data_IF_416891900527
#
_entry.id   IF_416891900527
#
_cell.length_a   1.000
_cell.length_b   1.000
_cell.length_c   1.000
_cell.angle_alpha   90.00
_cell.angle_beta   90.00
_cell.angle_gamma   90.00
#
_symmetry.space_group_name_H-M   'P 1'
#
loop_
_entity.id
_entity.type
_entity.pdbx_description
1 polymer ?
#
# COMPACT_ATOMS: atom_id res chain seq x y z
N UNK A 1 28.22 -4.54 -31.31
CA UNK A 1 28.48 -5.67 -29.90
C UNK A 1 27.77 -5.28 -28.25
N UNK A 2 26.83 -5.65 -27.91
CA UNK A 2 26.78 -4.89 -26.28
C UNK A 2 27.85 -4.65 -25.51
N UNK A 3 27.86 -3.62 -25.25
CA UNK A 3 28.98 -3.36 -24.41
C UNK A 3 28.75 -4.16 -22.81
N UNK A 4 29.10 -4.18 -22.31
CA UNK A 4 28.91 -4.65 -20.60
C UNK A 4 29.07 -4.42 -19.77
N UNK A 5 30.02 -3.32 -19.98
CA UNK A 5 30.58 -2.31 -18.95
C UNK A 5 29.40 -1.10 -18.81
N UNK A 6 28.55 -1.18 -19.28
CA UNK A 6 26.79 -0.08 -19.43
C UNK A 6 26.14 -0.82 -17.77
N UNK A 7 26.86 -1.98 -17.87
CA UNK A 7 25.72 -2.53 -16.81
C UNK A 7 26.75 -3.05 -15.39
N UNK A 8 27.96 -2.93 -15.94
CA UNK A 8 28.72 -3.64 -14.92
C UNK A 8 29.86 -2.71 -14.11
N UNK A 9 29.63 -1.30 -14.59
CA UNK A 9 30.11 -0.32 -13.69
C UNK A 9 29.72 -0.28 -12.41
N UNK A 10 30.39 0.22 -11.56
CA UNK A 10 30.11 0.77 -10.29
C UNK A 10 28.71 1.70 -10.07
N UNK A 11 28.43 2.97 -10.63
CA UNK A 11 27.47 3.66 -10.79
C UNK A 11 26.22 2.84 -11.13
N UNK A 12 26.13 2.32 -12.18
CA UNK A 12 24.90 1.24 -12.24
C UNK A 12 24.84 -0.02 -11.04
N UNK A 13 25.49 0.04 -10.39
CA UNK A 13 25.43 -1.61 -9.55
C UNK A 13 25.24 -0.53 -8.25
N UNK A 14 26.00 0.53 -8.12
CA UNK A 14 25.69 1.69 -6.84
C UNK A 14 23.96 1.73 -7.40
N UNK A 15 23.48 2.54 -7.91
CA UNK A 15 21.69 2.09 -8.31
C UNK A 15 21.12 1.48 -8.36
N UNK A 16 21.38 0.06 -8.57
CA UNK A 16 20.94 -1.29 -8.51
C UNK A 16 20.53 -1.79 -7.10
N UNK A 17 21.79 -1.20 -6.25
CA UNK A 17 21.77 -1.70 -4.72
C UNK A 17 20.68 -0.94 -3.98
N UNK A 18 21.10 0.42 -4.53
CA UNK A 18 20.28 2.01 -3.52
C UNK A 18 18.55 1.52 -4.08
N UNK A 19 18.42 1.16 -5.14
CA UNK A 19 16.85 1.03 -5.67
C UNK A 19 16.40 -0.58 -4.93
N UNK A 20 17.12 -1.22 -4.38
CA UNK A 20 16.82 -2.37 -4.07
C UNK A 20 16.32 -2.35 -2.45
N UNK A 21 17.82 -1.53 -1.76
CA UNK A 21 17.32 -0.85 -0.52
C UNK A 21 16.44 -0.19 -0.45
N UNK A 22 16.69 0.78 -1.06
CA UNK A 22 15.27 1.69 -1.02
C UNK A 22 13.51 1.11 -1.19
N UNK A 23 13.35 0.17 -2.11
CA UNK A 23 11.88 -0.25 -2.25
C UNK A 23 11.92 -1.36 -1.25
N UNK A 24 12.64 -2.21 -0.85
CA UNK A 24 12.56 -3.28 0.25
C UNK A 24 12.72 -3.04 1.48
N UNK A 25 13.71 -2.11 2.10
CA UNK A 25 14.44 -1.54 3.25
C UNK A 25 13.80 -0.01 3.69
N UNK A 26 14.35 0.69 2.71
CA UNK A 26 13.92 2.07 3.81
C UNK A 26 12.03 2.92 3.40
N UNK A 27 11.90 2.19 2.18
CA UNK A 27 10.51 2.77 2.54
C UNK A 27 9.49 1.79 2.94
N UNK A 28 9.73 0.89 3.74
CA UNK A 28 9.44 0.69 4.88
C UNK A 28 9.72 0.69 6.41
N UNK A 29 10.83 1.12 6.81
CA UNK A 29 11.88 1.62 7.95
C UNK A 29 11.29 3.27 8.03
N UNK A 30 11.47 4.09 6.84
CA UNK A 30 11.80 5.61 6.85
C UNK A 30 10.92 5.87 5.69
N UNK A 31 9.55 5.82 6.20
CA UNK A 31 8.10 6.29 4.96
C UNK A 31 8.38 7.91 4.72
N UNK A 32 9.67 8.41 3.93
CA UNK A 32 9.45 9.78 4.00
C UNK A 32 9.39 10.69 2.03
N UNK A 33 8.76 11.67 1.67
CA UNK A 33 9.18 12.74 0.68
C UNK A 33 10.22 12.23 0.08
N UNK A 34 11.70 11.68 0.64
CA UNK A 34 13.17 11.85 -0.21
C UNK A 34 12.97 9.99 -0.44
N UNK A 35 12.29 9.28 0.50
CA UNK A 35 12.87 7.88 -0.08
C UNK A 35 11.75 7.29 -1.53
N UNK A 36 10.45 8.45 -1.42
CA UNK A 36 9.57 7.97 -2.47
C UNK A 36 10.32 8.86 -3.65
N UNK A 37 10.90 9.74 -3.58
CA UNK A 37 11.90 10.04 -5.01
C UNK A 37 13.29 9.25 -5.37
N UNK A 38 13.97 9.11 -4.52
CA UNK A 38 15.26 8.04 -4.69
C UNK A 38 15.19 7.04 -5.91
N UNK A 39 14.22 6.46 -5.60
CA UNK A 39 13.66 5.60 -6.67
C UNK A 39 13.47 6.24 -8.40
N UNK A 40 13.16 7.26 -8.31
CA UNK A 40 13.12 8.33 -9.73
C UNK A 40 14.25 8.58 -10.12
N UNK A 41 15.31 9.41 -8.94
CA UNK A 41 16.68 9.87 -9.30
C UNK A 41 17.06 8.72 -9.83
N UNK A 42 17.40 7.44 -9.16
CA UNK A 42 18.17 6.25 -9.25
C UNK A 42 17.91 5.54 -10.59
N UNK A 43 16.24 5.61 -11.25
CA UNK A 43 15.94 4.91 -11.98
C UNK A 43 15.75 5.47 -13.74
N UNK A 44 16.07 7.22 -13.10
CA UNK A 44 16.64 8.18 -14.72
C UNK A 44 17.92 8.03 -15.09
N UNK A 45 18.84 7.49 -14.07
CA UNK A 45 19.89 7.06 -14.23
C UNK A 45 20.42 6.03 -14.93
N UNK A 46 19.55 5.03 -13.79
CA UNK A 46 19.87 3.34 -14.86
C UNK A 46 19.33 2.90 -15.55
N UNK A 47 18.30 3.26 -16.38
CA UNK A 47 17.33 3.13 -17.51
C UNK A 47 17.87 3.24 -18.35
N UNK A 48 18.40 4.46 -19.03
CA UNK A 48 19.19 4.66 -20.36
C UNK A 48 20.24 3.74 -20.59
N UNK A 49 20.71 3.60 -19.47
CA UNK A 49 22.19 2.51 -19.26
C UNK A 49 21.96 1.36 -19.82
N UNK A 50 21.09 0.61 -19.16
CA UNK A 50 19.92 -0.54 -19.93
C UNK A 50 19.31 -0.62 -20.79
N UNK A 51 18.90 0.16 -20.78
CA UNK A 51 18.23 0.14 -22.57
C UNK A 51 19.19 0.74 -23.59
N UNK A 52 20.05 1.34 -23.44
CA UNK A 52 21.27 0.83 -24.29
C UNK A 52 21.98 -0.73 -24.59
N UNK A 53 22.38 -0.76 -23.42
CA UNK A 53 22.80 -2.61 -23.59
C UNK A 53 22.14 -3.49 -23.82
N UNK A 54 20.41 -3.58 -23.39
CA UNK A 54 19.54 -4.19 -24.82
C UNK A 54 19.30 -3.58 -25.91
N UNK A 55 19.16 -2.75 -26.50
CA UNK A 55 19.25 -1.97 -27.47
C UNK A 55 20.05 -1.26 -28.11
N UNK A 56 21.46 -1.53 -28.27
CA UNK A 56 22.89 -0.77 -28.76
C UNK A 56 22.93 -0.06 -29.20
N UNK A 57 21.82 -0.31 -30.61
CA UNK A 57 21.56 0.90 -31.62
C UNK A 57 21.71 2.03 -31.27
N UNK A 58 20.23 2.71 -30.21
CA UNK A 58 19.91 3.40 -30.13
C UNK A 58 21.17 4.53 -28.84
N UNK A 59 22.34 3.51 -28.81
CA UNK A 59 23.13 4.57 -28.21
C UNK A 59 22.95 5.69 -27.49
N UNK A 60 23.54 7.02 -27.29
CA UNK A 60 22.73 7.72 -26.15
C UNK A 60 21.25 8.40 -26.32
N UNK A 61 20.60 7.81 -27.84
CA UNK A 61 19.23 8.18 -27.91
C UNK A 61 18.19 7.78 -26.88
N UNK A 62 19.08 6.54 -26.10
CA UNK A 62 18.40 5.72 -24.87
C UNK A 62 17.84 6.88 -24.20
N UNK A 63 18.60 8.22 -23.90
CA UNK A 63 18.70 9.04 -22.76
C UNK A 63 17.08 9.77 -22.99
N UNK A 64 16.89 10.11 -24.46
CA UNK A 64 15.82 10.90 -24.74
C UNK A 64 14.41 9.87 -24.70
N UNK A 65 15.05 9.24 -25.39
CA UNK A 65 13.53 7.53 -24.99
C UNK A 65 13.64 7.63 -23.67
N UNK A 66 14.27 7.33 -22.75
CA UNK A 66 14.09 7.11 -21.30
C UNK A 66 13.22 8.61 -20.72
N UNK A 67 13.70 9.71 -20.89
CA UNK A 67 12.92 10.73 -20.42
C UNK A 67 11.84 11.01 -20.68
N UNK A 68 11.71 10.68 -22.45
CA UNK A 68 9.99 10.75 -22.87
C UNK A 68 9.29 9.32 -22.14
N UNK A 69 9.75 8.63 -21.64
CA UNK A 69 8.96 7.14 -21.27
C UNK A 69 8.62 7.49 -19.66
N UNK A 70 9.52 8.67 -18.92
CA UNK A 70 9.61 8.82 -18.01
C UNK A 70 8.26 9.88 -17.59
N UNK A 71 8.44 10.88 -18.53
CA UNK A 71 7.47 11.98 -19.01
C UNK A 71 5.88 10.94 -18.72
N UNK A 72 6.11 10.45 -19.71
CA UNK A 72 4.50 9.71 -20.23
C UNK A 72 4.23 8.74 -18.90
N UNK A 73 4.84 8.31 -18.30
CA UNK A 73 4.42 7.28 -17.22
C UNK A 73 4.37 8.01 -16.26
N UNK A 74 4.61 9.51 -15.94
CA UNK A 74 4.68 10.06 -14.57
C UNK A 74 3.53 11.22 -14.94
N UNK A 75 3.14 11.30 -16.32
CA UNK A 75 1.47 12.19 -16.44
C UNK A 75 -0.04 11.38 -16.44
N UNK A 76 -0.67 12.15 -16.45
CA UNK A 76 -1.99 11.66 -16.76
C UNK A 76 -2.60 10.57 -18.07
N UNK A 77 -1.58 10.90 -18.56
CA UNK A 77 -1.94 10.27 -19.74
C UNK A 77 -1.91 8.46 -19.87
N UNK A 78 -1.03 7.82 -19.00
CA UNK A 78 -0.72 6.62 -18.78
C UNK A 78 -1.88 5.92 -17.88
N UNK A 79 -2.49 6.57 -17.36
CA UNK A 79 -4.17 6.08 -16.58
C UNK A 79 -4.81 5.23 -17.73
N UNK A 80 -4.89 5.18 -18.99
CA UNK A 80 -5.49 4.47 -19.44
C UNK A 80 -4.83 3.11 -20.03
N UNK A 81 -3.90 3.27 -19.88
CA UNK A 81 -2.83 2.10 -19.80
C UNK A 81 -2.83 1.40 -18.73
N UNK A 82 -2.39 1.92 -17.44
CA UNK A 82 -3.05 1.08 -16.04
C UNK A 82 -4.24 0.69 -15.62
N UNK A 83 -5.32 1.19 -16.83
CA UNK A 83 -6.71 0.52 -16.42
C UNK A 83 -6.50 -0.83 -17.18
N UNK A 84 -5.87 -0.62 -18.38
CA UNK A 84 -6.23 -1.92 -19.05
C UNK A 84 -5.59 -3.08 -18.73
N UNK A 85 -3.98 -2.68 -18.26
CA UNK A 85 -3.45 -3.64 -17.49
C UNK A 85 -4.19 -4.35 -15.74
N UNK A 86 -4.70 -3.43 -15.63
CA UNK A 86 -5.77 -3.56 -14.22
C UNK A 86 -6.50 -5.10 -14.57
N UNK A 87 -7.21 -4.72 -15.80
CA UNK A 87 -8.30 -6.18 -16.37
C UNK A 87 -7.50 -7.02 -16.35
N UNK A 88 -6.48 -7.13 -16.87
CA UNK A 88 -5.79 -8.58 -17.37
C UNK A 88 -4.98 -9.61 -16.62
N UNK A 89 -4.29 -8.01 -15.42
CA UNK A 89 -2.91 -8.79 -14.62
C UNK A 89 -3.82 -9.23 -13.21
N UNK A 90 -2.96 -9.91 -13.09
CA UNK A 90 -3.50 -10.34 -11.47
C UNK A 90 -2.97 -9.83 -10.33
N UNK A 91 -1.65 -8.96 -10.65
CA UNK A 91 -1.35 -7.48 -9.67
C UNK A 91 -1.63 -6.16 -10.59
N UNK A 92 -2.27 -5.49 -9.30
CA UNK A 92 -3.04 -4.44 -9.76
C UNK A 92 -2.00 -3.06 -9.77
N UNK A 93 -1.46 -1.92 -10.83
CA UNK A 93 -0.79 -1.47 -10.63
C UNK A 93 -1.51 0.04 -10.25
N UNK A 94 -1.22 0.53 -9.14
CA UNK A 94 -1.67 2.03 -8.58
C UNK A 94 -0.43 2.57 -8.60
N UNK A 95 -0.92 4.06 -9.46
CA UNK A 95 -0.30 5.29 -9.10
C UNK A 95 -0.27 6.30 -8.82
N UNK A 96 0.19 7.26 -8.59
CA UNK A 96 -0.50 9.05 -8.34
C UNK A 96 0.39 9.93 -9.39
N UNK A 97 -0.47 10.51 -9.58
CA UNK A 97 0.40 11.94 -10.80
C UNK A 97 1.03 12.67 -10.02
N UNK A 98 2.38 12.69 -9.61
CA UNK A 98 3.20 13.82 -9.31
C UNK A 98 4.14 14.26 -10.16
N UNK A 99 3.44 15.64 -10.49
CA UNK A 99 4.37 16.29 -11.43
C UNK A 99 5.82 16.88 -11.14
N UNK A 100 6.35 16.91 -9.46
CA UNK A 100 6.91 17.11 -8.91
C UNK A 100 8.27 16.45 -9.06
N UNK A 101 8.07 15.04 -9.81
CA UNK A 101 9.05 13.71 -10.04
C UNK A 101 9.83 14.51 -11.53
N UNK A 102 9.10 14.94 -12.26
CA UNK A 102 9.90 15.85 -13.22
C UNK A 102 10.86 16.48 -13.53
N UNK A 103 11.01 16.94 -11.84
CA UNK A 103 12.62 17.69 -11.42
C UNK A 103 13.75 16.46 -11.49
N UNK A 104 13.20 15.67 -11.69
CA UNK A 104 14.13 14.38 -12.07
C UNK A 104 14.88 14.23 -13.25
N UNK A 105 14.09 14.93 -14.61
CA UNK A 105 14.62 14.88 -15.47
C UNK A 105 15.85 15.26 -15.51
N UNK A 106 16.47 16.71 -14.48
CA UNK A 106 17.57 17.41 -14.98
C UNK A 106 18.84 16.67 -14.44
N UNK A 107 18.78 14.94 -13.99
CA UNK A 107 19.62 14.42 -13.60
C UNK A 107 20.07 13.22 -15.70
N UNK A 108 19.22 13.45 -16.46
CA UNK A 108 19.62 13.09 -17.61
C UNK A 108 21.32 13.17 -18.32
N UNK A 109 21.94 14.47 -18.05
CA UNK A 109 23.05 14.22 -18.53
C UNK A 109 24.07 13.55 -18.15
N UNK A 110 23.85 13.10 -17.05
CA UNK A 110 24.64 12.06 -15.86
C UNK A 110 24.35 10.58 -17.22
N UNK A 111 23.61 9.90 -17.13
CA UNK A 111 23.52 8.94 -18.37
C UNK A 111 23.89 9.24 -19.48
N UNK A 112 23.41 10.21 -20.05
CA UNK A 112 24.51 10.52 -21.67
C UNK A 112 25.88 10.75 -21.62
N UNK A 113 26.52 11.47 -20.63
CA UNK A 113 27.75 11.43 -20.66
C UNK A 113 28.68 10.24 -20.41
N UNK A 114 27.82 9.58 -19.80
CA UNK A 114 28.31 7.97 -19.33
C UNK A 114 28.15 7.02 -20.15
N UNK A 115 26.87 7.28 -20.75
CA UNK A 115 27.03 6.56 -22.58
C UNK A 115 28.11 7.43 -23.73
N UNK A 116 28.29 8.46 -23.77
CA UNK A 116 28.90 8.43 -24.57
C UNK A 116 30.63 8.35 -24.33
N UNK A 117 30.90 8.61 -23.24
CA UNK A 117 32.19 8.41 -22.66
C UNK A 117 32.42 6.91 -22.39
N UNK A 118 32.26 5.87 -22.87
CA UNK A 118 32.52 4.14 -22.83
C UNK A 118 33.90 4.26 -21.88
N UNK A 119 34.82 4.89 -22.67
CA UNK A 119 36.47 4.45 -21.70
C UNK A 119 36.43 5.01 -20.36
N UNK A 120 35.48 5.80 -19.88
CA UNK A 120 35.36 5.84 -18.69
C UNK A 120 34.52 4.91 -17.70
N UNK A 121 33.99 4.10 -18.28
CA UNK A 121 33.17 3.00 -18.05
C UNK A 121 34.54 1.89 -17.55
N UNK A 122 34.97 1.47 -18.76
CA UNK A 122 35.53 0.70 -18.43
C UNK A 122 37.01 0.45 -17.30
N UNK A 123 37.44 1.88 -16.99
CA UNK A 123 37.97 1.81 -15.59
C UNK A 123 36.87 1.13 -14.39
N UNK A 124 36.18 1.49 -14.21
CA UNK A 124 34.95 1.44 -13.12
C UNK A 124 34.23 0.15 -13.49
N UNK A 125 34.28 -0.91 -14.21
CA UNK A 125 33.79 -1.95 -14.49
C UNK A 125 34.62 -2.97 -13.94
N UNK A 126 33.47 -3.76 -13.27
CA UNK A 126 33.80 -5.32 -12.86
C UNK A 126 34.07 -6.30 -14.29
N UNK A 127 35.26 -6.69 -14.32
CA UNK A 127 35.84 -7.29 -16.07
C UNK A 127 35.58 -8.65 -15.80
N UNK A 128 35.35 -9.08 -14.93
CA UNK A 128 34.74 -10.65 -14.37
C UNK A 128 33.56 -11.21 -14.13
N UNK A 129 32.82 -10.61 -13.75
CA UNK A 129 31.48 -10.74 -13.70
C UNK A 129 30.41 -11.09 -14.73
N UNK A 130 29.82 -11.82 -14.98
CA UNK A 130 28.80 -12.40 -15.99
C UNK A 130 27.46 -11.58 -16.49
N UNK A 131 27.53 -10.70 -17.19
CA UNK A 131 26.70 -9.65 -17.72
C UNK A 131 24.80 -9.86 -17.02
N UNK A 132 24.76 -11.62 -17.21
CA UNK A 132 23.34 -11.72 -16.63
C UNK A 132 22.83 -11.83 -15.25
N UNK A 133 24.01 -12.13 -14.31
CA UNK A 133 24.10 -12.20 -12.81
C UNK A 133 23.99 -10.61 -12.37
N UNK A 134 24.22 -9.79 -13.12
CA UNK A 134 23.69 -8.08 -13.04
C UNK A 134 22.00 -7.96 -13.46
N UNK A 135 21.65 -8.56 -14.53
CA UNK A 135 21.14 -8.03 -15.65
C UNK A 135 19.56 -8.66 -14.79
N UNK A 136 19.44 -10.12 -14.38
CA UNK A 136 18.30 -10.59 -13.80
C UNK A 136 18.10 -10.38 -12.72
N UNK A 137 19.07 -9.45 -11.73
CA UNK A 137 18.42 -8.55 -10.44
C UNK A 137 18.22 -7.21 -10.58
N UNK A 138 18.57 -6.52 -11.70
CA UNK A 138 17.96 -5.56 -11.97
C UNK A 138 16.79 -5.21 -12.55
N UNK A 139 16.28 -6.51 -13.24
CA UNK A 139 14.85 -6.56 -14.00
C UNK A 139 14.00 -6.46 -12.53
N UNK A 140 14.21 -7.76 -11.55
CA UNK A 140 13.46 -7.89 -10.78
C UNK A 140 13.42 -6.37 -10.24
N UNK A 141 14.35 -5.89 -9.86
CA UNK A 141 14.73 -4.37 -8.78
C UNK A 141 13.72 -3.64 -9.63
N UNK A 142 14.05 -3.50 -11.11
CA UNK A 142 12.92 -2.33 -11.56
C UNK A 142 11.94 -2.85 -11.35
N UNK A 143 11.25 -4.03 -11.52
CA UNK A 143 9.26 -4.49 -11.38
C UNK A 143 9.31 -4.36 -10.07
N UNK A 144 10.09 -3.81 -8.78
CA UNK A 144 9.60 -3.81 -7.78
C UNK A 144 8.42 -2.95 -7.57
N UNK A 145 7.23 -2.88 -7.59
CA UNK A 145 6.31 -1.75 -7.42
C UNK A 145 6.34 -1.73 -6.23
N UNK A 146 5.85 -0.43 -5.62
CA UNK A 146 5.90 -0.25 -4.42
C UNK A 146 4.80 -0.58 -3.30
N UNK A 147 5.00 -1.23 -2.71
CA UNK A 147 3.88 -1.79 -1.68
C UNK A 147 2.65 -0.26 -1.28
N UNK A 148 1.14 -0.79 -2.03
CA UNK A 148 0.42 0.09 -1.71
C UNK A 148 0.53 0.76 -0.56
N UNK A 149 -0.02 1.95 0.03
CA UNK A 149 -0.12 2.36 1.23
C UNK A 149 -1.32 1.70 1.78
N UNK A 150 -1.50 0.72 2.55
CA UNK A 150 -2.34 0.05 3.54
C UNK A 150 -3.40 0.53 4.04
N UNK A 151 -3.02 2.29 4.17
CA UNK A 151 -4.03 2.86 4.69
C UNK A 151 -4.47 4.35 3.94
N UNK A 152 -5.12 5.36 4.65
CA UNK A 152 -5.73 6.26 4.12
C UNK A 152 -5.90 7.09 5.40
N UNK A 153 -5.77 8.55 5.18
CA UNK A 153 -5.42 9.72 6.64
C UNK A 153 -6.06 10.64 5.63
N UNK A 154 -7.21 10.92 7.14
CA UNK A 154 -8.03 12.42 6.54
C UNK A 154 -7.29 13.46 7.76
N UNK A 155 -6.45 14.24 7.32
CA UNK A 155 -6.42 15.40 8.08
C UNK A 155 -7.38 15.83 9.14
N UNK A 156 -8.70 16.15 8.12
CA UNK A 156 -9.78 16.99 8.90
C UNK A 156 -10.11 16.20 10.02
N UNK A 157 -9.78 15.06 9.83
CA UNK A 157 -10.95 14.22 10.84
C UNK A 157 -10.27 13.07 11.86
N UNK A 158 -9.01 13.50 11.66
CA UNK A 158 -7.80 12.51 12.39
C UNK A 158 -8.22 11.16 11.75
N UNK A 159 -8.77 10.69 10.91
CA UNK A 159 -9.90 9.33 10.44
C UNK A 159 -8.30 8.28 9.93
N UNK A 160 -8.27 7.05 10.40
CA UNK A 160 -6.91 6.48 9.56
C UNK A 160 -8.13 4.94 9.12
N UNK A 161 -8.38 5.15 7.86
CA UNK A 161 -8.62 4.13 7.47
C UNK A 161 -7.44 2.74 6.95
N UNK A 162 -7.62 1.38 7.12
CA UNK A 162 -7.18 0.45 6.61
C UNK A 162 -7.76 -0.37 5.42
N UNK A 163 -6.64 -0.82 4.70
CA UNK A 163 -7.02 -1.40 3.28
C UNK A 163 -7.07 -3.13 3.51
N UNK A 164 -5.75 -3.36 3.79
CA UNK A 164 -5.08 -4.64 4.22
C UNK A 164 -4.87 -5.36 5.25
N UNK A 165 -5.16 -4.69 6.74
CA UNK A 165 -4.55 -4.68 7.88
C UNK A 165 -4.78 -6.12 8.36
N UNK A 166 -4.05 -7.44 8.47
CA UNK A 166 -4.17 -8.82 8.47
C UNK A 166 -3.29 -8.87 9.70
N UNK A 167 -3.55 -9.34 10.95
CA UNK A 167 -2.37 -10.28 11.62
C UNK A 167 -3.47 -11.83 12.02
N UNK A 168 -2.34 -12.72 12.06
CA UNK A 168 -2.75 -13.88 12.93
C UNK A 168 -2.52 -14.05 14.31
N UNK A 169 -3.11 -14.55 15.16
CA UNK A 169 -2.55 -14.81 16.51
C UNK A 169 -3.07 -16.20 17.13
N UNK A 170 -2.32 -17.21 17.82
CA UNK A 170 -2.41 -18.39 18.33
C UNK A 170 -3.52 -18.27 19.55
N UNK A 171 -4.62 -17.36 19.62
CA UNK A 171 -5.52 -17.50 20.50
C UNK A 171 -7.10 -17.60 19.93
N UNK A 172 -7.75 -18.38 20.69
CA UNK A 172 -9.23 -18.16 20.42
C UNK A 172 -10.30 -16.86 20.24
N UNK A 173 -11.35 -16.47 19.75
CA UNK A 173 -12.14 -15.30 19.92
C UNK A 173 -12.05 -15.08 21.10
N UNK A 174 -12.69 -15.91 21.83
CA UNK A 174 -13.24 -15.96 23.31
C UNK A 174 -11.67 -15.56 24.16
N UNK A 175 -10.98 -16.13 24.19
CA UNK A 175 -9.36 -15.84 25.04
C UNK A 175 -8.98 -14.52 24.68
N UNK A 176 -9.52 -13.71 23.58
CA UNK A 176 -8.60 -12.56 22.40
C UNK A 176 -9.77 -11.71 23.50
N UNK A 177 -11.12 -11.94 23.56
CA UNK A 177 -11.87 -10.99 23.96
C UNK A 177 -12.05 -10.50 25.41
N UNK A 178 -11.45 -11.96 26.26
CA UNK A 178 -11.96 -11.72 27.79
C UNK A 178 -10.49 -11.09 27.88
N UNK A 179 -9.09 -11.31 27.38
CA UNK A 179 -8.06 -10.38 27.76
C UNK A 179 -7.97 -9.19 27.46
N UNK A 180 -8.98 -8.30 26.50
CA UNK A 180 -9.05 -7.14 25.55
C UNK A 180 -9.85 -6.35 27.21
N UNK A 181 -10.85 -7.40 27.81
CA UNK A 181 -11.49 -7.32 28.88
C UNK A 181 -10.87 -6.88 29.96
N UNK A 182 -9.82 -7.74 30.24
CA UNK A 182 -8.83 -7.56 31.35
C UNK A 182 -8.03 -6.43 31.65
N UNK A 183 -7.65 -5.55 30.35
CA UNK A 183 -7.01 -4.64 30.04
C UNK A 183 -7.51 -3.23 30.20
N UNK A 184 -9.02 -3.73 30.78
CA UNK A 184 -9.80 -1.66 31.12
C UNK A 184 -9.86 -1.63 30.12
N UNK A 185 -9.86 -2.40 28.92
CA UNK A 185 -10.32 -1.28 27.36
C UNK A 185 -11.94 -1.50 27.57
N UNK A 186 -12.61 -0.32 26.77
CA UNK A 186 -13.95 -0.26 26.65
C UNK A 186 -13.91 -0.92 25.24
N UNK A 187 -14.41 -2.08 25.03
CA UNK A 187 -14.81 -3.05 24.08
C UNK A 187 -16.40 -2.78 23.50
N UNK A 188 -16.71 -2.45 22.47
CA UNK A 188 -18.04 -2.47 22.35
C UNK A 188 -18.20 -2.82 20.82
N UNK A 189 -19.79 -3.93 20.76
CA UNK A 189 -19.47 -3.81 18.72
C UNK A 189 -19.74 -2.18 18.33
N UNK A 190 -19.10 -2.61 17.11
CA UNK A 190 -19.01 -1.35 16.14
C UNK A 190 -20.43 -1.02 15.01
N UNK A 191 -21.73 -1.02 16.07
CA UNK A 191 -22.24 -0.94 15.18
C UNK A 191 -22.72 0.33 13.99
N UNK A 192 -21.71 1.14 13.86
CA UNK A 192 -21.83 1.76 12.86
C UNK A 192 -20.99 1.31 11.04
N UNK A 193 -20.31 0.52 11.87
CA UNK A 193 -19.81 -0.41 10.83
C UNK A 193 -20.10 -1.63 10.47
N UNK A 194 -21.31 -2.63 10.86
CA UNK A 194 -22.11 -3.17 10.77
C UNK A 194 -22.95 -3.26 10.19
N UNK A 195 -23.80 -2.03 10.74
CA UNK A 195 -24.83 -1.22 10.03
C UNK A 195 -24.44 -1.15 8.51
N UNK A 196 -23.59 -0.28 8.38
CA UNK A 196 -22.94 -0.23 6.63
C UNK A 196 -23.10 -0.96 6.13
N UNK A 197 -22.10 -2.06 6.46
CA UNK A 197 -22.00 -3.51 6.18
C UNK A 197 -23.35 -4.17 5.87
N UNK A 198 -24.17 -4.47 6.32
CA UNK A 198 -25.81 -4.78 6.01
C UNK A 198 -26.48 -3.87 5.44
N UNK A 199 -26.06 -2.81 4.90
CA UNK A 199 -26.61 -1.81 3.88
C UNK A 199 -27.29 -2.27 2.60
N UNK A 200 -26.45 -3.32 1.76
CA UNK A 200 -26.76 -4.18 1.01
C UNK A 200 -28.23 -5.00 0.85
N UNK A 201 -27.80 -6.05 2.09
CA UNK A 201 -29.40 -6.68 3.01
C UNK A 201 -30.32 -6.17 3.07
N UNK A 202 -30.27 -4.72 3.88
CA UNK A 202 -31.24 -4.15 4.16
C UNK A 202 -32.12 -3.29 2.99
N UNK A 203 -31.35 -3.16 1.91
CA UNK A 203 -32.00 -2.31 0.71
C UNK A 203 -32.70 -3.60 -0.11
N UNK A 204 -32.55 -4.90 -0.06
CA UNK A 204 -32.94 -5.86 -0.84
C UNK A 204 -33.90 -6.68 -0.10
N UNK A 205 -34.27 -5.94 1.22
CA UNK A 205 -35.17 -6.24 2.14
C UNK A 205 -36.54 -5.67 1.73
N UNK A 206 -36.56 -4.15 1.23
CA UNK A 206 -37.47 -3.26 0.37
C UNK A 206 -38.34 -3.61 -0.65
N UNK A 207 -39.23 -3.07 -0.71
CA UNK A 207 -40.13 -3.65 -2.08
C UNK A 207 -40.33 -2.16 -2.97
N UNK A 208 -40.13 -1.95 -4.21
CA UNK A 208 -40.49 -0.81 -4.75
C UNK A 208 -42.23 -0.84 -4.67
N UNK A 209 -42.80 0.28 -4.46
CA UNK A 209 -44.37 0.20 -5.48
C UNK A 209 -44.28 1.32 -6.11
N UNK A 210 -44.48 0.53 -7.47
CA UNK A 210 -44.86 1.76 -8.88
C UNK A 210 -45.86 2.37 -8.64
N UNK A 211 -47.24 2.01 -8.02
CA UNK A 211 -47.87 3.11 -7.64
C UNK A 211 -47.62 4.50 -6.79
N UNK A 212 -47.06 4.32 -6.01
CA UNK A 212 -46.50 5.60 -5.60
C UNK A 212 -45.79 6.28 -6.04
N UNK A 213 -45.22 6.34 -7.63
CA UNK A 213 -43.96 7.18 -8.30
C UNK A 213 -44.72 7.89 -9.18
N UNK A 214 -46.32 7.65 -9.05
CA UNK A 214 -47.79 8.73 -9.72
C UNK A 214 -47.79 9.41 -8.51
N UNK A 215 -48.14 8.95 -7.68
CA UNK A 215 -48.85 9.39 -6.56
C UNK A 215 -48.23 10.34 -5.60
N UNK A 216 -46.66 10.45 -5.49
CA UNK A 216 -45.82 11.50 -4.57
C UNK A 216 -45.43 10.71 -3.17
N UNK A 217 -45.57 9.30 -2.92
CA UNK A 217 -45.71 8.77 -1.93
C UNK A 217 -44.63 8.04 -1.86
N UNK A 218 -43.93 7.58 -0.72
CA UNK A 218 -42.63 6.68 -0.42
C UNK A 218 -42.17 5.72 -1.38
N UNK A 219 -41.67 5.61 -2.54
CA UNK A 219 -41.33 4.42 -3.36
C UNK A 219 -40.75 3.02 -2.97
N UNK A 220 -39.57 3.31 -1.78
CA UNK A 220 -39.57 2.09 -1.10
C UNK A 220 -39.79 1.62 -0.27
N UNK A 221 -40.50 0.55 0.11
CA UNK A 221 -41.17 0.20 0.94
C UNK A 221 -40.65 -0.98 2.18
N UNK A 222 -40.24 -1.02 3.29
CA UNK A 222 -40.15 -1.97 4.26
C UNK A 222 -40.23 -1.92 5.60
N UNK A 223 -40.62 -3.23 6.36
CA UNK A 223 -41.03 -3.42 7.41
C UNK A 223 -40.49 -3.39 8.55
N UNK A 224 -40.33 -2.01 9.09
CA UNK A 224 -39.71 -1.56 10.27
C UNK A 224 -39.39 -2.54 11.26
N UNK A 225 -40.38 -3.59 11.72
CA UNK A 225 -40.04 -4.48 12.07
C UNK A 225 -39.36 -5.67 12.33
N UNK A 226 -39.37 -6.00 11.21
CA UNK A 226 -38.65 -7.08 10.43
C UNK A 226 -37.22 -7.03 10.16
N UNK A 227 -36.78 -5.21 10.02
CA UNK A 227 -35.46 -4.49 9.88
C UNK A 227 -35.03 -4.62 11.05
N UNK A 228 -35.65 -4.16 11.52
CA UNK A 228 -34.97 -4.21 13.84
C UNK A 228 -34.67 -5.48 14.07
N UNK A 229 -35.28 -6.22 13.92
CA UNK A 229 -35.18 -7.73 14.02
C UNK A 229 -33.63 -8.59 13.08
N UNK A 230 -33.31 -8.28 11.83
CA UNK A 230 -32.99 -8.75 10.90
C UNK A 230 -31.41 -7.62 11.56
N UNK A 231 -31.66 -6.64 12.14
CA UNK A 231 -30.49 -5.50 12.35
C UNK A 231 -29.36 -5.90 13.49
N UNK A 232 -30.28 -6.45 14.44
CA UNK A 232 -30.31 -7.06 16.00
C UNK A 232 -29.41 -8.16 15.76
N UNK A 233 -30.30 -9.06 15.09
CA UNK A 233 -29.53 -10.52 14.75
C UNK A 233 -28.36 -10.36 14.18
N UNK A 234 -27.62 -9.05 13.23
CA UNK A 234 -26.81 -8.94 12.30
C UNK A 234 -25.53 -8.60 13.12
N UNK A 235 -25.93 -7.43 14.53
CA UNK A 235 -25.10 -7.38 15.62
C UNK A 235 -24.63 -8.25 16.64
N UNK A 236 -25.37 -8.89 17.13
CA UNK A 236 -25.00 -9.98 17.44
C UNK A 236 -23.62 -10.87 16.90
N UNK A 237 -23.97 -11.32 16.10
CA UNK A 237 -23.78 -12.33 14.94
C UNK A 237 -22.14 -11.74 14.38
N UNK A 238 -22.21 -10.90 14.37
CA UNK A 238 -20.96 -9.71 13.62
C UNK A 238 -19.55 -10.00 15.21
N UNK A 239 -18.76 -10.18 14.03
CA UNK A 239 -17.60 -10.29 14.72
C UNK A 239 -16.35 -9.40 14.98
N UNK A 240 -17.27 -7.81 14.58
CA UNK A 240 -16.64 -6.46 14.45
C UNK A 240 -17.44 -5.81 15.35
N UNK A 241 -15.93 -5.05 15.69
CA UNK A 241 -15.55 -4.62 17.43
C UNK A 241 -14.91 -3.06 17.34
N UNK A 242 -15.05 -2.26 17.74
CA UNK A 242 -14.66 -1.12 18.50
C UNK A 242 -13.92 -0.96 19.74
N UNK A 243 -13.13 -0.29 20.11
CA UNK A 243 -12.10 0.33 21.23
C UNK A 243 -12.51 1.67 20.95
N UNK A 244 -13.22 2.21 21.71
CA UNK A 244 -13.21 3.60 22.30
C UNK A 244 -12.13 4.34 22.35
N UNK A 245 -11.31 4.00 23.26
CA UNK A 245 -9.85 4.59 23.73
C UNK A 245 -8.83 3.78 23.98
N UNK A 246 -7.84 3.98 23.60
CA UNK A 246 -6.43 2.94 23.88
C UNK A 246 -5.00 4.02 23.91
N UNK A 247 -4.73 4.29 25.71
CA UNK A 247 -3.55 4.61 25.64
C UNK A 247 -2.47 3.87 24.92
N UNK A 248 -1.58 4.69 24.35
CA UNK A 248 -0.13 4.12 23.78
C UNK A 248 0.97 4.83 24.37
N UNK A 249 1.83 4.39 25.45
CA UNK A 249 2.84 5.79 25.33
C UNK A 249 2.05 6.84 26.27
N UNK A 250 2.21 7.91 25.86
CA UNK A 250 2.09 9.30 25.95
C UNK A 250 0.73 9.71 24.96
N UNK A 251 0.36 8.94 24.22
CA UNK A 251 -1.23 9.09 23.15
C UNK A 251 -1.63 8.37 23.29
N UNK A 252 -2.92 8.86 22.83
CA UNK A 252 -4.01 8.32 22.50
C UNK A 252 -5.13 7.62 21.39
N UNK A 253 -5.35 6.93 20.93
CA UNK A 253 -6.02 6.48 19.65
C UNK A 253 -7.52 5.79 20.22
N UNK A 254 -8.26 6.77 19.68
CA UNK A 254 -9.66 6.60 19.54
C UNK A 254 -10.57 5.69 18.11
N UNK A 255 -11.44 4.97 18.97
CA UNK A 255 -12.73 4.91 17.85
C UNK A 255 -11.89 3.37 17.32
N UNK A 256 -10.81 2.48 17.74
CA UNK A 256 -10.10 1.54 17.28
C UNK A 256 -10.76 0.84 16.40
N UNK A 257 -11.39 0.15 14.98
CA UNK A 257 -12.17 -0.74 14.55
C UNK A 257 -11.42 -2.12 13.77
N UNK A 258 -11.93 -2.85 14.59
CA UNK A 258 -11.20 -4.42 14.03
C UNK A 258 -12.45 -5.59 13.87
N UNK A 259 -12.33 -6.59 13.19
CA UNK A 259 -13.04 -7.85 12.90
C UNK A 259 -11.89 -8.53 14.10
N UNK A 260 -12.81 -10.03 14.22
CA UNK A 260 -11.89 -11.16 14.87
C UNK A 260 -12.43 -12.44 13.92
N UNK A 261 -11.69 -12.48 12.94
CA UNK A 261 -12.21 -13.79 12.22
C UNK A 261 -11.46 -15.20 12.65
N UNK A 262 -12.57 -16.25 11.77
CA UNK A 262 -11.37 -18.11 12.02
C UNK A 262 -10.32 -17.70 11.20
N UNK A 263 -9.19 -18.03 11.45
CA UNK A 263 -7.97 -18.31 10.56
C UNK A 263 -8.13 -19.97 9.96
N UNK A 264 -8.70 -19.73 8.66
CA UNK A 264 -9.43 -20.67 8.03
C UNK A 264 -8.39 -21.11 7.15
N UNK A 265 -7.04 -20.42 6.96
CA UNK A 265 -6.34 -21.06 5.47
C UNK A 265 -5.07 -22.16 7.07
N UNK A 266 -5.26 -22.10 8.42
CA UNK A 266 -4.73 -23.18 9.01
C UNK A 266 -5.18 -24.43 9.69
N UNK A 267 -3.81 -25.38 9.66
CA UNK A 267 -4.53 -26.97 9.97
C UNK A 267 -5.07 -26.97 11.17
N UNK A 268 -5.11 -25.87 11.74
CA UNK A 268 -5.94 -25.97 13.12
C UNK A 268 -6.88 -24.49 13.39
N UNK A 269 -7.82 -24.37 12.60
CA UNK A 269 -8.50 -23.25 12.75
C UNK A 269 -9.16 -22.92 13.92
N UNK A 270 -9.41 -23.98 14.22
CA UNK A 270 -10.36 -23.80 16.03
C UNK A 270 -9.12 -22.96 17.13
N UNK A 271 -7.64 -23.04 16.90
CA UNK A 271 -6.84 -22.35 17.86
C UNK A 271 -6.22 -20.79 17.43
N UNK A 272 -6.36 -20.45 16.05
CA UNK A 272 -6.09 -19.49 15.52
C UNK A 272 -7.17 -18.07 15.05
N UNK A 273 -6.90 -16.95 15.56
CA UNK A 273 -7.87 -16.12 14.83
C UNK A 273 -7.13 -15.07 14.03
N UNK A 274 -7.49 -14.52 13.44
CA UNK A 274 -7.17 -13.39 12.57
C UNK A 274 -7.74 -12.00 12.61
N UNK A 275 -7.22 -11.06 13.14
CA UNK A 275 -7.28 -10.11 13.24
C UNK A 275 -7.05 -8.92 11.83
N UNK A 276 -8.27 -8.74 11.80
CA UNK A 276 -8.90 -7.60 10.63
C UNK A 276 -8.68 -6.46 10.82
N UNK A 277 -7.67 -5.06 11.04
CA UNK A 277 -7.99 -3.65 11.26
C UNK A 277 -8.51 -2.66 10.24
N UNK A 278 -9.72 -2.06 10.74
CA UNK A 278 -10.15 -1.64 9.36
C UNK A 278 -10.23 -0.15 9.33
N UNK A 279 -10.37 0.43 10.79
CA UNK A 279 -10.11 1.97 10.87
C UNK A 279 -9.57 2.32 12.40
N UNK A 280 -9.02 3.66 12.65
CA UNK A 280 -8.81 4.34 13.49
C UNK A 280 -8.75 5.93 13.62
N UNK A 281 -8.80 6.30 14.95
CA UNK A 281 -8.70 8.02 14.78
C UNK A 281 -7.70 8.27 15.63
N UNK A 282 -6.77 9.41 14.73
CA UNK A 282 -5.46 9.79 15.55
C UNK A 282 -5.62 11.28 15.70
N UNK A 283 -4.31 11.78 15.40
CA UNK A 283 -4.12 13.37 15.84
C UNK A 283 -4.59 13.68 14.57
N UNK A 284 -4.93 14.98 14.72
CA UNK A 284 -5.67 15.70 13.67
C UNK A 284 -4.36 16.51 12.83
N UNK A 285 -4.53 16.89 11.53
CA UNK A 285 -3.43 17.87 10.38
C UNK A 285 -2.14 17.41 10.80
N UNK A 286 -2.03 16.04 10.71
CA UNK A 286 -0.83 15.08 10.93
C UNK A 286 -0.18 15.09 9.63
N UNK A 287 0.86 15.84 9.18
CA UNK A 287 2.09 15.80 7.71
C UNK A 287 2.14 14.51 7.40
N UNK A 288 2.24 14.05 6.86
CA UNK A 288 2.28 12.80 6.04
C UNK A 288 3.45 11.82 6.58
N UNK A 289 4.81 12.48 6.64
CA UNK A 289 5.58 11.46 7.31
C UNK A 289 5.69 11.70 9.29
N UNK A 290 4.94 12.54 9.50
CA UNK A 290 3.78 12.15 10.98
C UNK A 290 3.18 10.71 11.31
N UNK A 291 2.34 10.86 10.12
CA UNK A 291 1.10 9.73 9.93
C UNK A 291 1.90 8.49 9.90
N UNK A 292 2.96 7.95 9.11
CA UNK A 292 3.80 7.09 8.84
C UNK A 292 4.64 6.69 10.46
N UNK A 293 5.30 7.51 10.95
CA UNK A 293 5.67 7.34 12.58
C UNK A 293 4.37 6.98 13.29
N UNK A 294 3.38 7.53 13.51
CA UNK A 294 1.88 6.74 14.32
C UNK A 294 1.67 6.01 13.94
N UNK A 295 1.63 5.14 12.47
CA UNK A 295 1.11 4.19 11.96
C UNK A 295 2.49 2.76 12.48
N UNK A 296 3.52 3.42 12.34
CA UNK A 296 4.99 2.97 12.81
C UNK A 296 4.79 2.26 14.33
N UNK A 297 4.10 3.21 15.67
CA UNK A 297 3.76 2.86 16.42
C UNK A 297 2.92 2.25 16.72
N UNK A 298 1.70 2.49 16.41
CA UNK A 298 -0.10 1.69 16.17
C UNK A 298 0.51 0.34 15.92
N UNK A 299 1.43 0.02 14.84
CA UNK A 299 1.76 -1.47 14.23
C UNK A 299 2.90 -1.64 15.44
N UNK A 300 3.95 -1.20 16.33
CA UNK A 300 4.07 -1.72 16.91
C UNK A 300 3.83 -2.11 18.58
N UNK A 301 2.28 -1.35 18.75
CA UNK A 301 2.05 -1.34 20.43
C UNK A 301 0.91 -2.81 20.12
N UNK A 302 0.28 -2.78 18.75
CA UNK A 302 -0.40 -3.71 18.65
C UNK A 302 0.41 -5.07 18.66
N UNK A 303 1.49 -4.81 17.47
CA UNK A 303 2.26 -6.24 17.10
C UNK A 303 2.96 -6.63 18.72
N UNK A 304 3.99 -5.38 19.06
CA UNK A 304 4.84 -5.76 20.18
C UNK A 304 5.12 -5.93 21.54
N UNK A 305 3.83 -4.77 22.14
CA UNK A 305 3.61 -4.57 23.36
C UNK A 305 2.48 -5.21 24.03
N UNK A 306 1.51 -5.25 22.90
CA UNK A 306 -0.27 -5.56 23.45
C UNK A 306 -1.02 -6.77 22.68
N UNK A 307 0.32 -7.73 21.20
CA UNK A 307 -0.12 -8.74 21.62
C UNK A 307 0.82 -10.12 21.09
N UNK A 308 2.19 -9.33 21.71
CA UNK A 308 3.17 -10.19 22.07
C UNK A 308 3.65 -11.18 22.60
N UNK A 309 2.92 -10.31 24.23
CA UNK A 309 2.84 -11.00 25.34
C UNK A 309 2.01 -11.63 25.56
N UNK A 310 0.67 -11.32 24.13
CA UNK A 310 -0.77 -12.03 24.08
C UNK A 310 -0.21 -13.59 23.67
#
# INVERSE_FOLDING_TARGET
MRNKNLILNYVFLICVIILFLNDHIFKFQYTSWFTGKLSDVVGIILFPMLLTYLFPKFKHNSVFIAGLFFIFWKSSFSENFIKLYNIVSPISIHRVVDYSDLLVLSLLPIPYLLIKNIRILEQFSLKKINAFAVLLPTILVLMSTSQTRTYTYSPETGALTFRDVQFEIKKTKEELLKEIQDQNLVLVKDTAFILESARYEVSSMGKLDQTALEKGGDIFKIDNADLKDVLLKEIERSSDYKIQEIKIGDRTIKNLSFSIKPALMKMSPKKFSQIVVHSAEIDKNLDNDKVGERLKEIYQSIITSKFKHF
#
